data_IF_054494959817
#
_entry.id   IF_054494959817
#
_cell.length_a   1.000
_cell.length_b   1.000
_cell.length_c   1.000
_cell.angle_alpha   90.00
_cell.angle_beta   90.00
_cell.angle_gamma   90.00
#
_symmetry.space_group_name_H-M   'P 1'
#
loop_
_entity.id
_entity.type
_entity.pdbx_description
1 polymer ?
#
# COMPACT_ATOMS: atom_id res chain seq x y z
N UNK A 1 11.31 -10.51 -4.89
CA UNK A 1 11.22 -10.09 -3.49
C UNK A 1 9.63 -9.28 -4.17
N UNK A 2 8.56 -9.71 -3.18
CA UNK A 2 7.25 -8.43 -3.61
C UNK A 2 7.17 -7.14 -2.20
N UNK A 3 7.56 -6.29 -2.06
CA UNK A 3 7.20 -5.48 -1.41
C UNK A 3 5.59 -5.03 -0.99
N UNK A 4 5.02 -4.59 -0.16
CA UNK A 4 3.69 -4.92 -0.06
C UNK A 4 3.42 -4.07 -1.54
N UNK A 5 2.83 -3.93 -2.29
CA UNK A 5 2.28 -3.85 -3.45
C UNK A 5 1.32 -2.99 -3.53
N UNK A 6 0.49 -2.29 -2.79
CA UNK A 6 -0.72 -1.57 -3.04
C UNK A 6 -1.22 -0.77 -3.96
N UNK A 7 -0.98 -1.21 -5.49
CA UNK A 7 -0.85 -0.50 -6.82
C UNK A 7 -2.05 0.38 -6.88
N UNK A 8 -1.83 1.82 -6.62
CA UNK A 8 -2.48 2.78 -7.28
C UNK A 8 -4.23 3.00 -6.31
N UNK A 9 -4.02 3.18 -5.31
CA UNK A 9 -5.20 3.85 -4.57
C UNK A 9 -5.16 5.26 -5.90
N UNK A 10 -6.25 5.59 -6.89
CA UNK A 10 -6.35 6.82 -7.91
C UNK A 10 -6.83 7.74 -6.79
N UNK A 11 -6.97 7.78 -5.05
CA UNK A 11 -7.33 9.18 -4.67
C UNK A 11 -6.38 9.67 -3.73
N UNK A 12 -5.19 9.96 -4.38
CA UNK A 12 -4.56 11.04 -4.23
C UNK A 12 -4.38 12.25 -4.31
N UNK A 13 -5.74 12.48 -4.34
CA UNK A 13 -6.11 14.10 -4.71
C UNK A 13 -6.07 14.08 -3.18
N UNK A 14 -5.84 14.99 -2.09
CA UNK A 14 -6.12 15.61 -1.02
C UNK A 14 -7.91 15.51 -1.18
N UNK A 15 -8.79 14.92 0.01
CA UNK A 15 -10.44 15.25 -0.12
C UNK A 15 -10.70 16.47 -0.50
N UNK A 16 -10.92 17.08 -1.82
CA UNK A 16 -11.96 18.23 -1.48
C UNK A 16 -12.80 18.02 0.02
N UNK A 17 -12.09 18.63 0.67
CA UNK A 17 -13.57 18.64 2.34
C UNK A 17 -14.79 19.47 1.48
N UNK A 18 -15.38 18.87 1.26
CA UNK A 18 -16.95 19.63 1.55
C UNK A 18 -17.12 19.31 3.05
N UNK A 19 -17.06 20.16 3.75
CA UNK A 19 -17.64 20.15 5.11
C UNK A 19 -19.07 19.81 4.75
N UNK A 20 -19.82 18.91 5.56
CA UNK A 20 -20.84 18.26 5.30
C UNK A 20 -20.91 18.75 6.75
N UNK A 21 -22.02 19.86 7.53
CA UNK A 21 -21.85 20.14 8.95
C UNK A 21 -22.82 18.77 9.25
N UNK A 22 -22.56 19.06 10.37
CA UNK A 22 -23.85 17.45 11.35
C UNK A 22 -25.19 17.70 10.90
N UNK A 23 -25.87 17.07 10.54
CA UNK A 23 -27.57 16.94 10.58
C UNK A 23 -27.96 17.19 12.11
N UNK A 24 -28.42 17.91 12.56
CA UNK A 24 -29.31 18.38 13.35
C UNK A 24 -30.16 17.77 13.57
N UNK A 25 -30.68 16.90 13.74
CA UNK A 25 -32.06 16.05 14.14
C UNK A 25 -33.05 17.53 14.34
N UNK A 26 -33.80 17.97 13.76
CA UNK A 26 -35.08 18.37 14.18
C UNK A 26 -35.53 18.02 14.95
N UNK A 27 -36.11 18.01 15.97
CA UNK A 27 -37.41 17.37 16.67
C UNK A 27 -37.96 19.10 17.11
N UNK A 28 -39.00 19.46 16.85
CA UNK A 28 -39.79 20.79 17.53
C UNK A 28 -40.18 20.76 18.63
N UNK A 29 -40.39 21.95 18.84
CA UNK A 29 -41.90 22.35 20.27
C UNK A 29 -40.67 23.45 20.96
N UNK A 30 -41.30 24.49 20.82
CA UNK A 30 -41.71 25.83 21.70
C UNK A 30 -40.76 26.59 22.81
N UNK A 31 -40.61 27.73 22.68
CA UNK A 31 -41.13 28.55 23.70
C UNK A 31 -39.21 29.32 24.01
N UNK A 32 -39.25 30.56 22.93
CA UNK A 32 -39.82 31.38 23.19
C UNK A 32 -38.49 32.38 24.20
N UNK A 33 -38.55 33.27 24.35
CA UNK A 33 -38.02 34.62 24.91
C UNK A 33 -36.60 35.35 25.31
N UNK A 34 -35.99 36.49 24.87
CA UNK A 34 -35.04 37.06 24.92
C UNK A 34 -35.20 37.83 25.72
N UNK A 35 -34.73 38.88 25.93
CA UNK A 35 -33.49 39.65 25.35
C UNK A 35 -32.19 39.91 26.58
N UNK A 36 -30.88 40.32 25.86
CA UNK A 36 -29.73 40.84 26.38
C UNK A 36 -30.09 42.32 27.11
N UNK A 37 -29.16 42.83 27.95
CA UNK A 37 -29.12 44.20 28.15
C UNK A 37 -27.46 44.04 28.99
N UNK A 38 -26.40 45.22 28.19
CA UNK A 38 -24.95 45.07 29.35
C UNK A 38 -25.21 46.18 30.48
N UNK A 39 -24.55 45.68 31.26
CA UNK A 39 -23.93 46.78 32.40
C UNK A 39 -23.16 46.39 33.11
N UNK A 40 -22.00 47.23 32.03
CA UNK A 40 -20.43 47.58 32.39
C UNK A 40 -20.45 48.67 33.07
N UNK A 41 -19.76 48.97 34.14
CA UNK A 41 -19.91 50.49 34.62
C UNK A 41 -18.48 50.66 36.00
N UNK A 42 -17.59 51.30 35.98
CA UNK A 42 -16.48 51.47 36.58
C UNK A 42 -16.83 52.74 37.78
N UNK A 43 -16.51 52.58 38.49
CA UNK A 43 -15.85 53.42 39.94
C UNK A 43 -15.25 52.80 41.32
N UNK A 44 -13.88 53.42 41.50
CA UNK A 44 -13.51 54.43 41.53
C UNK A 44 -13.17 54.23 43.40
N UNK A 45 -12.22 54.28 43.67
CA UNK A 45 -11.06 54.75 45.05
C UNK A 45 -12.04 54.98 45.98
N UNK A 46 -11.94 54.74 47.41
CA UNK A 46 -11.14 54.78 48.70
C UNK A 46 -10.27 53.91 49.45
N UNK A 47 -9.39 54.80 49.73
CA UNK A 47 -8.38 54.70 50.86
C UNK A 47 -8.87 55.37 52.27
N UNK A 48 -8.88 54.68 53.30
CA UNK A 48 -8.47 55.51 54.79
C UNK A 48 -7.35 54.65 55.46
N UNK A 49 -6.77 55.59 55.89
CA UNK A 49 -5.75 55.43 56.99
C UNK A 49 -5.71 54.45 57.75
N UNK A 50 -4.70 53.86 58.50
CA UNK A 50 -3.66 53.83 59.61
C UNK A 50 -4.65 53.33 60.66
N UNK A 51 -3.65 52.89 61.31
CA UNK A 51 -2.67 52.66 62.86
C UNK A 51 -3.42 51.39 64.04
N UNK A 52 -2.89 50.47 64.09
CA UNK A 52 -3.63 49.21 65.15
C UNK A 52 -2.16 47.89 65.04
N UNK A 53 -1.39 48.38 65.65
CA UNK A 53 -0.77 47.41 66.58
C UNK A 53 -1.19 46.68 67.36
N UNK A 54 -1.22 45.16 67.40
CA UNK A 54 -0.80 44.38 68.52
C UNK A 54 -0.35 42.77 67.94
N UNK A 55 0.63 42.49 67.60
CA UNK A 55 1.42 41.06 68.17
C UNK A 55 0.28 39.88 68.60
N UNK A 56 0.22 38.68 67.89
CA UNK A 56 0.36 37.78 68.24
C UNK A 56 0.52 36.36 67.13
N UNK A 57 1.59 36.11 67.40
CA UNK A 57 2.08 34.45 67.38
C UNK A 57 1.32 33.79 66.96
N UNK A 58 2.01 33.16 65.36
CA UNK A 58 1.89 31.90 65.62
C UNK A 58 2.43 31.94 63.71
N UNK A 59 3.39 31.20 63.26
CA UNK A 59 3.90 30.63 61.77
C UNK A 59 2.87 29.67 61.20
N UNK A 60 1.94 30.26 61.07
CA UNK A 60 1.09 29.04 59.58
C UNK A 60 1.92 28.81 58.70
N UNK A 61 2.68 27.63 58.57
CA UNK A 61 3.29 27.60 57.31
C UNK A 61 2.04 26.95 56.20
N UNK A 62 2.23 27.54 55.07
CA UNK A 62 1.84 27.61 53.75
C UNK A 62 1.34 26.38 53.25
N UNK A 63 -0.36 26.37 53.07
CA UNK A 63 -0.77 25.31 52.58
C UNK A 63 0.28 24.34 51.32
N UNK A 64 0.61 23.37 51.62
CA UNK A 64 0.98 22.45 50.18
C UNK A 64 0.45 22.40 49.56
N UNK A 65 0.25 22.94 48.40
CA UNK A 65 -0.27 22.79 47.20
C UNK A 65 0.32 21.43 46.55
N UNK A 66 -1.16 20.38 47.27
CA UNK A 66 -1.05 18.96 46.70
C UNK A 66 -1.08 19.44 45.29
N UNK A 67 0.04 18.93 44.65
CA UNK A 67 0.02 18.96 42.83
C UNK A 67 -0.72 18.28 43.03
N UNK A 68 -2.31 18.47 42.30
CA UNK A 68 -3.05 17.73 41.85
C UNK A 68 -2.74 17.00 40.64
N UNK A 69 -2.08 16.03 40.74
CA UNK A 69 -1.44 15.38 39.10
C UNK A 69 -2.77 14.61 39.27
N UNK A 70 -3.19 15.44 37.62
CA UNK A 70 -4.31 15.35 36.70
C UNK A 70 -3.80 13.95 36.30
N UNK A 71 -4.60 12.97 36.83
CA UNK A 71 -4.73 11.73 36.35
C UNK A 71 -5.25 11.71 34.53
N UNK A 72 -4.40 11.36 34.13
CA UNK A 72 -4.00 11.42 32.99
C UNK A 72 -5.67 10.13 32.51
N UNK A 73 -6.72 10.81 32.00
CA UNK A 73 -7.92 9.93 31.84
C UNK A 73 -7.54 8.75 30.97
N UNK A 74 -8.45 7.80 31.58
CA UNK A 74 -7.96 6.30 31.26
C UNK A 74 -7.81 6.06 30.38
N UNK A 75 -7.20 6.44 29.23
CA UNK A 75 -7.40 5.95 27.51
C UNK A 75 -6.95 4.39 27.91
N UNK A 76 -7.95 3.75 27.52
CA UNK A 76 -7.74 1.92 27.44
C UNK A 76 -6.99 1.70 26.15
N UNK A 77 -6.96 0.30 26.55
CA UNK A 77 -5.54 -0.08 25.43
C UNK A 77 -6.05 0.18 23.98
N UNK A 78 -7.23 -0.21 23.57
CA UNK A 78 -7.59 0.06 22.14
C UNK A 78 -8.13 1.28 22.05
N UNK A 79 -8.25 2.53 22.96
CA UNK A 79 -7.99 3.74 22.44
C UNK A 79 -6.55 4.47 22.53
N UNK A 80 -5.86 3.63 23.22
CA UNK A 80 -4.12 3.97 22.99
C UNK A 80 -3.35 3.39 21.33
N UNK A 81 -4.42 2.36 21.26
CA UNK A 81 -3.90 1.29 19.87
C UNK A 81 -4.41 2.04 19.11
N UNK A 82 -5.18 2.81 18.88
CA UNK A 82 -5.83 3.10 17.76
C UNK A 82 -5.17 4.53 17.75
N UNK A 83 -4.76 5.48 18.62
CA UNK A 83 -4.17 6.67 18.19
C UNK A 83 -2.58 6.41 18.05
N UNK A 84 -2.12 5.15 18.71
CA UNK A 84 -1.02 5.05 17.59
C UNK A 84 -0.89 4.38 16.36
N UNK A 85 -1.67 4.10 15.88
CA UNK A 85 -1.70 3.54 14.35
C UNK A 85 -2.50 4.85 13.69
N UNK A 86 -3.37 5.72 14.39
CA UNK A 86 -3.81 7.70 13.68
C UNK A 86 -2.75 7.54 13.26
N UNK A 87 -1.49 8.07 14.46
CA UNK A 87 -0.49 8.85 14.03
C UNK A 87 0.17 8.33 12.79
N UNK A 88 0.53 6.81 12.04
CA UNK A 88 1.09 6.40 11.24
C UNK A 88 1.00 6.51 10.15
N UNK A 89 -0.75 7.18 9.66
CA UNK A 89 -1.63 7.16 8.34
C UNK A 89 -2.21 8.54 8.27
N UNK A 90 -1.71 9.66 8.94
CA UNK A 90 -1.44 11.04 8.54
C UNK A 90 -1.05 11.55 7.49
N UNK A 91 -1.54 12.53 6.53
CA UNK A 91 -1.60 12.96 5.53
C UNK A 91 -0.46 13.80 5.68
N UNK A 92 0.22 14.16 7.07
CA UNK A 92 1.09 15.17 6.77
C UNK A 92 2.33 14.54 7.31
N UNK A 93 2.13 12.73 7.61
CA UNK A 93 3.55 12.01 7.81
C UNK A 93 4.19 11.85 6.32
N UNK A 94 5.20 12.09 6.30
CA UNK A 94 6.29 12.26 5.24
C UNK A 94 6.29 10.29 4.50
N UNK A 95 6.33 10.43 3.06
CA UNK A 95 6.22 9.21 1.87
C UNK A 95 6.92 8.15 2.97
N UNK A 96 8.09 8.36 3.14
CA UNK A 96 9.05 7.77 3.97
C UNK A 96 8.70 6.71 4.83
N UNK A 97 7.32 6.79 5.78
CA UNK A 97 7.02 6.31 7.06
C UNK A 97 5.19 6.28 7.18
N UNK A 98 4.70 6.63 6.15
CA UNK A 98 3.15 6.88 6.09
C UNK A 98 2.56 5.65 5.36
N UNK A 99 1.83 4.63 6.61
CA UNK A 99 1.34 3.40 6.64
C UNK A 99 0.18 3.10 5.17
N UNK A 100 -0.54 4.33 5.52
CA UNK A 100 -1.48 4.29 4.05
C UNK A 100 -1.64 4.91 2.91
N UNK A 101 -0.24 5.52 2.68
CA UNK A 101 0.50 5.58 1.01
C UNK A 101 1.08 4.04 0.79
N UNK A 102 1.31 3.40 1.50
CA UNK A 102 1.83 2.54 1.11
C UNK A 102 1.21 1.09 1.05
N UNK A 103 0.29 0.82 1.88
CA UNK A 103 -0.96 -0.12 2.24
C UNK A 103 -2.18 -0.11 1.65
N UNK A 104 -2.42 1.50 1.56
CA UNK A 104 -3.28 1.37 0.67
C UNK A 104 -4.65 2.44 1.72
N UNK A 105 -5.43 2.79 1.17
CA UNK A 105 -6.83 3.98 2.25
C UNK A 105 -7.29 2.94 2.94
N UNK A 106 -7.72 1.51 2.98
CA UNK A 106 -8.42 0.67 4.12
C UNK A 106 -8.09 1.01 5.33
N UNK A 107 -6.81 1.67 5.41
CA UNK A 107 -5.97 2.10 6.78
C UNK A 107 -6.83 2.88 7.65
N UNK A 108 -7.31 3.85 7.11
CA UNK A 108 -8.05 5.25 7.33
C UNK A 108 -9.18 4.69 8.36
N UNK A 109 -10.33 3.62 8.05
CA UNK A 109 -10.85 2.85 8.54
C UNK A 109 -10.24 2.67 10.01
N UNK A 110 -9.06 1.85 10.29
CA UNK A 110 -9.05 1.03 11.04
C UNK A 110 -9.36 1.19 12.50
N UNK A 111 -8.49 2.50 12.90
CA UNK A 111 -8.81 3.60 14.11
C UNK A 111 -10.10 2.92 14.73
N UNK A 112 -11.46 3.10 13.63
CA UNK A 112 -12.92 3.33 13.98
C UNK A 112 -13.01 1.35 14.50
N UNK A 113 -12.57 0.53 13.97
CA UNK A 113 -12.96 -0.64 13.82
C UNK A 113 -11.83 -2.13 14.96
N UNK A 114 -11.27 -0.75 15.80
CA UNK A 114 -10.58 -1.37 16.86
C UNK A 114 -11.36 -1.51 17.79
N UNK A 115 -10.96 -2.69 18.96
CA UNK A 115 -12.21 -3.13 19.72
C UNK A 115 -12.94 -4.13 19.49
N UNK A 116 -13.49 -4.52 18.17
CA UNK A 116 -14.88 -4.88 18.03
C UNK A 116 -14.48 -6.48 17.24
N UNK A 117 -13.05 -6.63 16.91
CA UNK A 117 -12.52 -7.56 16.72
C UNK A 117 -10.69 -7.97 17.50
N UNK A 118 -11.05 -9.19 18.20
CA UNK A 118 -9.00 -9.77 18.75
C UNK A 118 -8.44 -9.64 17.82
N UNK A 119 -8.62 -10.23 16.54
CA UNK A 119 -7.51 -10.54 15.50
C UNK A 119 -7.32 -9.51 15.18
N UNK A 120 -7.86 -8.63 14.69
CA UNK A 120 -7.79 -7.54 14.18
C UNK A 120 -6.36 -6.23 15.15
N UNK A 121 -7.20 -6.23 16.16
CA UNK A 121 -6.53 -5.53 17.36
C UNK A 121 -5.17 -6.07 17.77
N UNK A 122 -5.07 -7.31 17.93
CA UNK A 122 -3.41 -8.34 17.96
C UNK A 122 -2.87 -8.09 16.97
N UNK A 123 -3.71 -7.95 15.79
CA UNK A 123 -2.55 -8.12 14.09
C UNK A 123 -2.06 -6.37 14.00
N UNK A 124 -2.95 -5.45 14.58
CA UNK A 124 -2.71 -3.79 14.47
C UNK A 124 -1.52 -3.92 15.25
N UNK A 125 -1.68 -4.45 16.52
CA UNK A 125 -0.12 -3.98 17.55
C UNK A 125 1.35 -4.83 17.25
N UNK A 126 0.99 -6.05 16.90
CA UNK A 126 2.23 -6.62 16.01
C UNK A 126 2.68 -6.12 14.81
N UNK A 127 1.42 -4.97 13.74
CA UNK A 127 1.98 -4.49 12.82
C UNK A 127 2.84 -3.45 12.96
N UNK A 128 2.31 -2.43 14.63
CA UNK A 128 2.95 -1.44 14.55
C UNK A 128 4.57 -1.68 15.31
N UNK A 129 4.46 -3.06 15.90
CA UNK A 129 5.80 -3.40 16.28
C UNK A 129 6.46 -3.71 14.80
N UNK A 130 6.03 -4.09 14.39
CA UNK A 130 7.12 -4.07 13.19
C UNK A 130 7.47 -3.37 12.43
N UNK A 131 6.55 -2.07 12.03
CA UNK A 131 6.94 -0.99 11.36
C UNK A 131 7.98 -0.42 12.61
N UNK A 132 7.92 -0.60 14.04
CA UNK A 132 8.76 -0.07 14.77
C UNK A 132 10.48 -0.51 14.89
N UNK A 133 10.35 -1.39 13.89
CA UNK A 133 11.91 -2.23 13.23
C UNK A 133 12.96 -0.94 12.57
N UNK A 134 11.57 -0.29 11.66
CA UNK A 134 12.14 0.25 10.49
C UNK A 134 13.11 1.41 11.27
N UNK A 135 12.91 2.03 12.64
CA UNK A 135 13.62 2.89 13.20
C UNK A 135 14.97 2.62 13.63
N UNK A 136 14.64 1.09 13.59
CA UNK A 136 16.21 0.18 14.55
C UNK A 136 16.67 -0.35 13.28
N UNK A 137 17.58 0.40 12.68
CA UNK A 137 17.95 -0.38 11.31
C UNK A 137 19.11 -1.24 11.74
N UNK A 138 19.75 -1.37 12.94
CA UNK A 138 20.82 -2.12 13.71
C UNK A 138 20.19 -3.22 14.26
N UNK A 139 18.27 -3.66 14.00
CA UNK A 139 18.17 -5.01 14.57
C UNK A 139 18.06 -5.16 15.90
N UNK A 140 18.51 -4.21 17.24
CA UNK A 140 18.98 -4.60 18.30
C UNK A 140 17.93 -5.02 19.34
N UNK A 141 16.84 -4.38 18.60
CA UNK A 141 15.94 -4.38 19.70
C UNK A 141 14.22 -5.50 19.63
N UNK A 142 14.55 -5.11 18.47
CA UNK A 142 12.74 -5.37 17.77
C UNK A 142 12.72 -7.22 17.51
N UNK A 143 13.81 -7.87 17.09
CA UNK A 143 13.46 -9.27 16.34
C UNK A 143 12.56 -10.52 17.22
N UNK A 144 12.96 -10.52 18.78
CA UNK A 144 12.47 -11.02 19.46
C UNK A 144 10.92 -10.99 19.63
N UNK A 145 10.23 -9.67 19.99
CA UNK A 145 9.20 -9.36 20.51
C UNK A 145 8.65 -9.53 19.32
N UNK A 146 8.71 -9.41 18.29
CA UNK A 146 7.82 -8.96 17.29
C UNK A 146 7.81 -10.73 16.41
N UNK A 147 8.49 -11.42 16.76
CA UNK A 147 7.74 -12.90 16.60
C UNK A 147 7.07 -13.35 17.68
N UNK A 148 7.37 -13.05 18.96
CA UNK A 148 6.30 -13.48 19.67
C UNK A 148 4.94 -13.06 19.36
N UNK A 149 5.23 -11.95 19.64
CA UNK A 149 3.32 -11.27 19.10
C UNK A 149 2.97 -11.78 17.48
N UNK A 150 3.44 -12.17 16.64
CA UNK A 150 3.39 -12.34 15.67
C UNK A 150 3.04 -14.22 15.76
N UNK A 151 3.17 -14.81 16.50
CA UNK A 151 2.88 -15.65 16.66
C UNK A 151 1.61 -16.30 18.04
N UNK A 152 1.32 -15.22 18.59
CA UNK A 152 0.16 -14.72 19.35
C UNK A 152 -0.77 -14.58 18.35
N UNK A 153 -0.30 -13.79 17.84
CA UNK A 153 -1.35 -13.17 16.68
C UNK A 153 -2.08 -14.18 15.73
N UNK A 154 -1.12 -14.93 15.40
CA UNK A 154 -1.68 -16.47 14.50
C UNK A 154 -2.61 -17.25 15.46
N UNK A 155 -2.29 -17.10 16.27
CA UNK A 155 -3.27 -17.91 17.51
C UNK A 155 -4.37 -17.94 18.20
N UNK A 156 -4.51 -15.95 18.01
CA UNK A 156 -5.87 -15.61 17.93
C UNK A 156 -6.40 -15.42 16.73
N UNK A 157 -6.09 -15.43 15.67
CA UNK A 157 -6.29 -15.54 13.98
C UNK A 157 -7.49 -16.66 14.35
N UNK A 158 -6.15 -17.41 14.34
CA UNK A 158 -7.01 -19.13 13.75
C UNK A 158 -8.55 -19.34 14.91
N UNK A 159 -8.51 -18.90 15.81
CA UNK A 159 -9.49 -18.99 16.82
C UNK A 159 -11.03 -18.14 16.40
N UNK A 160 -10.94 -17.09 15.91
CA UNK A 160 -11.46 -16.33 14.88
C UNK A 160 -12.00 -16.86 13.54
N UNK A 161 -11.07 -17.66 13.10
CA UNK A 161 -11.25 -18.74 11.72
C UNK A 161 -12.55 -20.00 12.65
N UNK A 162 -12.32 -20.11 13.43
CA UNK A 162 -12.65 -21.32 14.03
C UNK A 162 -14.35 -20.92 14.18
N UNK A 163 -14.75 -19.05 14.40
CA UNK A 163 -16.08 -18.63 14.27
C UNK A 163 -16.48 -18.47 13.07
N UNK A 164 -17.81 -19.30 12.69
CA UNK A 164 -18.20 -19.03 11.56
C UNK A 164 -18.99 -17.86 11.47
N UNK A 165 -19.13 -16.37 12.02
CA UNK A 165 -19.37 -15.15 12.18
C UNK A 165 -17.83 -14.57 12.14
N UNK A 166 -16.65 -14.83 12.69
CA UNK A 166 -15.54 -13.91 12.89
C UNK A 166 -14.77 -14.09 11.44
N UNK A 167 -15.07 -15.27 11.18
CA UNK A 167 -13.88 -15.50 10.40
C UNK A 167 -14.36 -15.26 8.66
N UNK A 168 -16.25 -14.52 8.87
CA UNK A 168 -16.27 -13.49 7.90
C UNK A 168 -16.30 -12.61 7.60
N UNK A 169 -16.35 -11.74 8.80
CA UNK A 169 -15.94 -10.49 9.29
C UNK A 169 -14.67 -9.68 8.17
N UNK A 170 -14.83 -8.50 7.83
CA UNK A 170 -13.99 -7.47 7.08
C UNK A 170 -12.61 -7.77 8.20
N UNK A 171 -12.47 -7.71 9.23
CA UNK A 171 -11.84 -7.59 10.37
C UNK A 171 -10.92 -8.55 10.43
N UNK A 172 -11.08 -9.77 10.09
CA UNK A 172 -10.52 -11.06 10.19
C UNK A 172 -9.87 -10.83 9.02
N UNK A 173 -10.40 -10.66 7.74
CA UNK A 173 -9.75 -10.51 6.60
C UNK A 173 -8.46 -9.17 6.55
N UNK A 174 -8.88 -7.69 7.12
CA UNK A 174 -7.68 -6.68 7.60
C UNK A 174 -6.71 -7.71 8.37
N UNK A 175 -7.07 -8.55 9.41
CA UNK A 175 -5.92 -9.19 10.44
C UNK A 175 -5.08 -10.19 9.89
N UNK A 176 -5.56 -10.59 8.85
CA UNK A 176 -4.67 -11.64 7.50
C UNK A 176 -4.08 -10.84 7.50
N UNK A 177 -4.27 -9.83 6.32
CA UNK A 177 -3.35 -8.56 5.56
C UNK A 177 -2.27 -8.23 6.59
N UNK A 178 -2.79 -7.42 7.49
CA UNK A 178 -1.55 -7.44 8.60
C UNK A 178 -0.69 -8.05 8.85
N UNK A 179 -0.73 -9.35 9.11
CA UNK A 179 0.18 -10.21 9.57
C UNK A 179 0.81 -10.65 8.37
N UNK A 180 0.34 -10.45 6.96
CA UNK A 180 1.36 -10.33 5.82
C UNK A 180 1.79 -9.73 5.16
N UNK A 181 1.58 -8.50 6.05
CA UNK A 181 2.30 -6.90 5.73
C UNK A 181 3.34 -7.18 6.51
N UNK A 182 3.26 -7.78 7.87
CA UNK A 182 4.67 -7.84 9.13
C UNK A 182 5.57 -8.91 8.37
N UNK A 183 5.68 -10.11 7.46
CA UNK A 183 6.48 -10.75 6.79
C UNK A 183 7.69 -10.31 6.25
N UNK A 184 7.38 -9.18 5.47
CA UNK A 184 9.03 -8.51 5.02
C UNK A 184 9.69 -7.74 5.85
N UNK A 185 9.39 -7.83 7.41
CA UNK A 185 10.19 -7.32 8.34
C UNK A 185 10.52 -8.01 9.13
N UNK A 186 10.28 -9.89 9.40
CA UNK A 186 10.19 -11.01 9.88
C UNK A 186 11.06 -12.20 9.32
N UNK A 187 11.13 -12.16 8.00
CA UNK A 187 11.64 -13.51 7.37
C UNK A 187 12.66 -12.50 5.94
N UNK A 188 13.28 -13.58 5.83
CA UNK A 188 14.32 -13.80 4.33
C UNK A 188 13.45 -14.44 3.57
N UNK A 189 12.69 -14.19 2.61
CA UNK A 189 12.04 -14.84 1.45
C UNK A 189 12.87 -15.61 0.70
N UNK A 190 12.84 -16.75 1.20
CA UNK A 190 13.59 -17.60 -0.15
C UNK A 190 12.28 -18.51 -0.49
N UNK A 191 12.55 -18.05 -1.66
CA UNK A 191 11.52 -18.48 -2.52
C UNK A 191 10.40 -18.17 -3.13
N UNK A 192 8.99 -18.56 -3.47
CA UNK A 192 8.08 -17.82 -4.11
C UNK A 192 7.13 -18.23 -2.54
N UNK A 193 6.04 -16.76 -2.15
CA UNK A 193 5.30 -17.18 -1.68
C UNK A 193 4.09 -17.33 -2.29
N UNK A 194 4.03 -18.83 -2.25
CA UNK A 194 2.77 -19.30 -3.04
C UNK A 194 1.50 -19.26 -2.42
N UNK A 195 1.54 -19.62 -0.86
CA UNK A 195 0.68 -19.87 0.04
C UNK A 195 -0.20 -18.59 0.30
N UNK A 196 0.24 -17.54 0.66
CA UNK A 196 -0.82 -16.48 1.31
C UNK A 196 -1.28 -16.03 0.19
N UNK A 197 -0.96 -15.84 -1.28
CA UNK A 197 -1.83 -15.16 -2.58
C UNK A 197 -2.68 -15.91 -2.96
N UNK A 198 -2.21 -17.81 -2.75
CA UNK A 198 -3.62 -18.90 -2.61
C UNK A 198 -4.75 -18.73 -1.88
N UNK A 199 -3.89 -18.25 -0.88
CA UNK A 199 -5.38 -18.21 0.12
C UNK A 199 -6.80 -17.35 -0.15
N UNK A 200 -5.42 -15.78 -0.42
CA UNK A 200 -6.10 -14.31 -0.37
C UNK A 200 -6.96 -14.38 -2.11
N UNK A 201 -6.50 -15.46 -3.20
CA UNK A 201 -7.27 -15.56 -4.13
C UNK A 201 -8.53 -16.31 -4.26
N UNK A 202 -8.53 -17.10 -3.17
CA UNK A 202 -9.84 -18.16 -2.86
C UNK A 202 -11.07 -16.86 -1.70
N UNK A 203 -10.18 -16.00 -1.20
CA UNK A 203 -11.03 -15.15 -0.19
C UNK A 203 -11.56 -14.40 -1.32
N UNK A 204 -10.86 -13.80 -2.13
CA UNK A 204 -11.58 -12.67 -3.66
C UNK A 204 -12.78 -13.25 -3.91
N UNK A 205 -12.41 -15.07 -4.54
CA UNK A 205 -13.62 -15.58 -5.35
C UNK A 205 -14.84 -16.08 -4.38
N UNK A 206 -14.83 -16.40 -2.98
CA UNK A 206 -15.28 -16.29 -2.07
C UNK A 206 -16.46 -15.03 -1.90
N UNK A 207 -16.36 -13.45 -1.66
CA UNK A 207 -16.50 -12.86 -1.42
C UNK A 207 -17.32 -12.36 -2.65
N UNK A 208 -16.64 -12.20 -4.27
CA UNK A 208 -17.80 -11.67 -5.10
C UNK A 208 -16.92 -10.26 -5.81
N UNK A 209 -17.82 -10.02 -6.03
CA UNK A 209 -17.70 -8.15 -6.58
C UNK A 209 -17.70 -7.49 -5.64
N UNK A 210 -16.86 -6.29 -5.47
CA UNK A 210 -16.80 -5.41 -4.60
C UNK A 210 -17.98 -4.23 -4.79
N UNK A 211 -19.06 -4.36 -5.80
CA UNK A 211 -19.98 -3.58 -6.28
C UNK A 211 -21.51 -3.97 -5.16
N UNK A 212 -20.94 -5.33 -4.52
CA UNK A 212 -22.02 -5.82 -3.56
C UNK A 212 -21.57 -5.12 -1.81
N UNK A 213 -20.33 -4.46 -1.93
CA UNK A 213 -20.02 -4.35 -0.83
C UNK A 213 -20.08 -2.83 -0.59
N UNK A 214 -21.26 -2.61 0.83
CA UNK A 214 -21.56 -1.95 1.15
C UNK A 214 -20.68 -1.18 2.14
N UNK A 215 -19.98 -1.57 2.62
CA UNK A 215 -18.99 -1.17 3.80
C UNK A 215 -17.54 -0.79 2.80
N UNK A 216 -17.21 1.02 3.28
CA UNK A 216 -16.30 1.54 2.44
C UNK A 216 -14.83 0.78 3.23
N UNK A 217 -15.03 0.47 4.33
CA UNK A 217 -13.83 -0.28 4.97
C UNK A 217 -12.90 -2.25 4.22
N UNK A 218 -14.19 -2.84 4.31
CA UNK A 218 -14.17 -4.31 3.35
C UNK A 218 -14.12 -3.92 2.01
N UNK A 219 -15.05 -2.47 0.82
CA UNK A 219 -14.62 -2.26 -0.68
C UNK A 219 -12.94 -1.93 -0.39
N UNK A 220 -12.79 -0.67 -0.15
CA UNK A 220 -11.06 -0.68 -0.07
C UNK A 220 -9.99 -1.43 0.26
N UNK A 221 -10.30 -2.45 1.35
CA UNK A 221 -9.47 -3.34 1.61
C UNK A 221 -9.09 -4.66 0.67
N UNK A 222 -10.86 -5.05 -0.48
CA UNK A 222 -10.60 -5.66 -1.40
C UNK A 222 -10.17 -5.51 -2.63
N UNK A 223 -10.34 -3.99 -2.55
CA UNK A 223 -9.71 -3.19 -3.65
C UNK A 223 -8.50 -3.32 -3.91
N UNK A 224 -7.49 -3.32 -2.32
CA UNK A 224 -6.17 -3.46 -2.05
C UNK A 224 -5.66 -4.83 -2.47
N UNK A 225 -6.48 -5.82 -1.88
CA UNK A 225 -5.66 -7.10 -2.14
C UNK A 225 -5.83 -7.41 -3.66
N UNK A 226 -6.99 -6.98 -4.75
CA UNK A 226 -6.45 -7.70 -6.12
C UNK A 226 -5.54 -7.71 -6.51
N UNK A 227 -4.46 -6.30 -6.00
CA UNK A 227 -3.63 -5.69 -7.03
C UNK A 227 -2.14 -6.38 -6.59
N UNK A 228 -2.55 -7.14 -5.12
CA UNK A 228 -1.65 -7.95 -4.90
C UNK A 228 -1.37 -9.56 -5.47
N UNK A 229 -2.92 -9.92 -5.40
CA UNK A 229 -3.29 -11.14 -6.25
C UNK A 229 -2.99 -11.37 -7.63
N UNK A 230 -3.54 -10.08 -8.72
CA UNK A 230 -3.15 -9.75 -9.57
C UNK A 230 -1.65 -9.88 -10.15
N UNK A 231 -0.84 -9.20 -9.37
CA UNK A 231 0.65 -9.69 -9.55
C UNK A 231 0.78 -10.83 -9.29
N UNK A 232 0.47 -11.48 -8.27
CA UNK A 232 0.97 -12.65 -7.51
C UNK A 232 0.97 -13.84 -8.55
N UNK A 233 -0.19 -13.62 -10.05
CA UNK A 233 -1.12 -14.72 -10.93
C UNK A 233 0.20 -14.35 -12.08
N UNK A 234 1.00 -14.11 -12.69
CA UNK A 234 2.19 -13.61 -13.46
C UNK A 234 3.24 -14.59 -13.06
N UNK A 235 3.58 -14.99 -11.64
CA UNK A 235 4.80 -15.79 -11.67
C UNK A 235 3.87 -17.40 -10.52
N UNK A 236 2.73 -17.06 -10.07
CA UNK A 236 2.12 -18.22 -9.62
C UNK A 236 1.23 -19.11 -10.13
N UNK A 237 1.02 -19.96 -11.05
CA UNK A 237 0.33 -20.66 -11.89
C UNK A 237 -0.91 -21.12 -10.69
N UNK A 238 -1.19 -21.31 -9.61
CA UNK A 238 -1.73 -22.00 -8.74
C UNK A 238 -3.23 -20.83 -8.60
N UNK A 239 -2.77 -19.41 -8.69
CA UNK A 239 -3.59 -18.21 -8.59
C UNK A 239 -4.43 -18.31 -10.57
N UNK A 240 -5.57 -19.01 -10.38
CA UNK A 240 -6.43 -19.14 -11.31
C UNK A 240 -7.34 -17.69 -11.47
N UNK A 241 -7.93 -16.81 -12.35
CA UNK A 241 -8.91 -16.86 -12.78
C UNK A 241 -9.21 -16.70 -14.11
N UNK A 242 -10.81 -16.19 -14.83
CA UNK A 242 -11.25 -16.55 -16.01
C UNK A 242 -10.74 -14.49 -16.50
N UNK A 243 -10.97 -14.22 -17.63
CA UNK A 243 -10.75 -13.15 -17.77
C UNK A 243 -11.46 -12.14 -17.38
N UNK A 244 -13.11 -12.77 -17.67
CA UNK A 244 -14.06 -12.11 -17.10
C UNK A 244 -14.13 -11.82 -15.68
N UNK A 245 -13.88 -12.95 -14.73
CA UNK A 245 -13.42 -12.17 -13.19
C UNK A 245 -12.37 -11.15 -13.25
N UNK A 246 -11.53 -11.39 -13.81
CA UNK A 246 -10.19 -10.41 -13.68
C UNK A 246 -10.91 -9.17 -14.28
N UNK A 247 -11.63 -9.08 -15.01
CA UNK A 247 -12.10 -7.47 -15.67
C UNK A 247 -13.15 -7.08 -14.87
N UNK A 248 -14.38 -7.91 -14.28
CA UNK A 248 -14.95 -7.53 -13.00
C UNK A 248 -14.35 -6.96 -11.83
N UNK A 249 -13.39 -7.48 -11.79
CA UNK A 249 -12.40 -7.20 -10.27
C UNK A 249 -11.76 -5.88 -10.45
N UNK A 250 -11.38 -5.41 -11.31
CA UNK A 250 -11.04 -3.98 -12.29
C UNK A 250 -11.30 -2.90 -12.75
N UNK A 251 -12.83 -3.52 -13.44
CA UNK A 251 -13.61 -2.71 -14.23
C UNK A 251 -14.12 -1.69 -12.94
N UNK A 252 -14.33 -0.40 -13.06
CA UNK A 252 -15.26 0.63 -12.32
C UNK A 252 -16.13 1.32 -13.36
N UNK A 253 -17.26 0.62 -13.34
CA UNK A 253 -18.58 1.08 -14.00
C UNK A 253 -18.95 2.68 -13.68
N UNK A 254 -18.08 3.58 -12.84
CA UNK A 254 -18.66 4.13 -11.99
C UNK A 254 -17.90 5.68 -12.63
N UNK A 255 -16.29 5.19 -12.95
CA UNK A 255 -15.57 6.52 -13.38
C UNK A 255 -14.32 6.13 -14.64
N UNK A 256 -14.28 7.22 -15.42
CA UNK A 256 -12.94 7.19 -16.00
C UNK A 256 -12.00 6.59 -15.62
N UNK A 257 -11.25 5.45 -15.83
CA UNK A 257 -10.00 5.48 -15.25
C UNK A 257 -8.79 5.86 -15.47
N UNK A 258 -7.86 6.58 -14.45
CA UNK A 258 -6.39 7.07 -14.35
C UNK A 258 -5.73 6.68 -15.55
N UNK A 259 -4.70 6.70 -15.96
CA UNK A 259 -3.35 5.87 -17.18
C UNK A 259 -2.99 5.10 -16.37
N UNK A 260 -3.18 4.41 -15.00
CA UNK A 260 -2.19 3.94 -14.11
C UNK A 260 -3.65 2.49 -13.86
N UNK A 261 -4.59 3.04 -13.66
CA UNK A 261 -5.64 1.99 -13.85
C UNK A 261 -6.01 1.77 -15.08
N UNK A 262 -5.43 2.17 -16.32
CA UNK A 262 -5.86 1.52 -17.68
C UNK A 262 -5.00 0.48 -18.21
N UNK A 263 -3.67 1.02 -17.53
CA UNK A 263 -2.59 -0.25 -17.51
C UNK A 263 -2.65 -1.53 -16.59
N UNK A 264 -3.02 -1.09 -15.17
CA UNK A 264 -3.66 -2.21 -14.74
C UNK A 264 -5.10 -3.18 -15.60
N UNK A 265 -5.51 -2.57 -15.84
CA UNK A 265 -6.68 -3.49 -16.75
C UNK A 265 -5.87 -4.19 -17.88
N UNK A 266 -4.95 -3.68 -18.48
CA UNK A 266 -3.79 -4.30 -19.28
C UNK A 266 -3.56 -5.87 -18.84
N UNK A 267 -2.85 -5.29 -17.81
CA UNK A 267 -2.55 -6.31 -16.93
C UNK A 267 -3.23 -7.27 -16.76
N UNK A 268 -4.42 -7.25 -16.65
CA UNK A 268 -5.30 -8.13 -16.05
C UNK A 268 -5.20 -9.45 -17.24
N UNK A 269 -5.18 -9.15 -18.43
CA UNK A 269 -5.25 -9.81 -19.49
C UNK A 269 -3.76 -10.66 -19.78
N UNK A 270 -3.21 -10.44 -18.88
CA UNK A 270 -1.30 -10.89 -18.98
C UNK A 270 -1.24 -12.34 -18.55
N UNK A 271 -1.88 -12.63 -17.15
CA UNK A 271 -1.59 -14.50 -16.74
C UNK A 271 -2.49 -15.23 -17.34
N UNK A 272 -3.80 -15.08 -18.50
CA UNK A 272 -4.18 -16.03 -18.80
C UNK A 272 -3.51 -16.13 -20.57
N UNK A 273 -3.05 -15.26 -20.30
CA UNK A 273 -1.98 -15.00 -21.80
C UNK A 273 -1.04 -15.94 -21.54
N UNK A 274 -0.28 -15.61 -20.49
CA UNK A 274 0.90 -16.70 -20.05
C UNK A 274 0.76 -18.37 -19.87
N UNK A 275 -0.64 -18.10 -19.22
CA UNK A 275 -1.15 -19.82 -19.36
C UNK A 275 -1.41 -20.46 -20.37
N UNK A 276 -2.07 -19.29 -21.33
CA UNK A 276 -2.33 -19.83 -22.73
C UNK A 276 -1.16 -20.34 -23.71
N UNK A 277 0.15 -19.58 -23.44
CA UNK A 277 1.58 -19.65 -23.94
C UNK A 277 2.03 -20.50 -23.59
N UNK A 278 1.94 -21.03 -22.37
CA UNK A 278 2.73 -21.82 -21.74
C UNK A 278 1.82 -23.33 -22.39
N UNK A 279 0.55 -23.45 -22.34
CA UNK A 279 -0.25 -24.51 -23.03
C UNK A 279 0.22 -24.92 -23.94
N UNK A 280 0.38 -23.91 -25.07
CA UNK A 280 0.91 -23.99 -26.33
C UNK A 280 2.45 -24.74 -26.74
N UNK A 281 3.56 -24.00 -25.89
CA UNK A 281 5.19 -24.51 -25.97
C UNK A 281 4.97 -25.93 -25.60
N UNK A 282 3.96 -26.56 -24.80
CA UNK A 282 4.11 -27.50 -24.17
C UNK A 282 3.83 -28.74 -25.03
N UNK A 283 3.36 -28.34 -26.28
CA UNK A 283 1.85 -29.19 -27.03
C UNK A 283 0.80 -29.47 -26.29
N UNK A 284 0.64 -28.64 -25.39
CA UNK A 284 -1.23 -28.93 -24.84
C UNK A 284 -2.32 -28.36 -25.93
N UNK A 285 -1.66 -27.75 -26.81
CA UNK A 285 -2.51 -27.27 -27.60
C UNK A 285 -1.88 -27.36 -29.35
N UNK A 286 -2.92 -27.85 -30.21
CA UNK A 286 -2.43 -28.70 -31.46
C UNK A 286 -2.33 -28.11 -32.57
N UNK A 287 -2.54 -26.48 -32.65
CA UNK A 287 -2.19 -25.67 -34.53
C UNK A 287 -1.38 -24.73 -34.13
N UNK A 288 -0.41 -24.92 -35.51
CA UNK A 288 0.18 -23.67 -35.80
C UNK A 288 -0.44 -21.79 -35.47
N UNK A 289 -1.86 -21.55 -36.29
CA UNK A 289 -2.59 -20.87 -36.17
C UNK A 289 -2.63 -20.35 -34.38
N UNK A 290 -2.52 -21.19 -33.85
CA UNK A 290 -2.66 -20.75 -32.31
C UNK A 290 -1.26 -19.68 -32.01
N UNK A 291 -0.41 -20.18 -32.43
CA UNK A 291 0.71 -19.27 -32.24
C UNK A 291 0.31 -18.15 -32.91
N UNK A 292 -0.57 -17.99 -33.90
CA UNK A 292 0.17 -16.63 -34.47
C UNK A 292 -1.50 -15.75 -33.81
N UNK A 293 -2.38 -16.52 -33.56
CA UNK A 293 -3.51 -15.90 -32.26
C UNK A 293 -2.34 -15.35 -31.31
N UNK A 294 -1.59 -16.46 -30.66
CA UNK A 294 -0.87 -15.51 -29.46
C UNK A 294 -0.08 -14.48 -29.53
N UNK A 295 0.63 -14.80 -30.89
CA UNK A 295 1.30 -13.25 -31.07
C UNK A 295 1.04 -11.83 -31.60
N UNK A 296 -0.30 -12.17 -32.02
CA UNK A 296 -1.40 -11.06 -32.52
C UNK A 296 -2.08 -10.57 -30.97
N UNK A 297 -2.24 -11.61 -29.88
CA UNK A 297 -2.69 -11.00 -28.81
C UNK A 297 -1.85 -10.25 -28.12
N UNK A 298 -0.56 -11.00 -27.91
CA UNK A 298 0.16 -10.25 -27.06
C UNK A 298 0.93 -9.11 -27.70
N UNK A 299 1.20 -8.52 -29.20
CA UNK A 299 1.18 -7.04 -29.63
C UNK A 299 0.29 -6.63 -29.51
N UNK A 300 -1.18 -6.86 -29.67
CA UNK A 300 -2.08 -5.82 -29.56
C UNK A 300 -2.50 -5.48 -27.92
N UNK A 301 -2.19 -6.21 -27.43
CA UNK A 301 -1.95 -6.27 -25.84
C UNK A 301 -0.99 -4.80 -25.32
N UNK A 302 -0.01 -4.82 -25.65
CA UNK A 302 1.50 -3.81 -26.03
C UNK A 302 0.93 -2.96 -26.61
N UNK A 303 0.06 -2.74 -27.59
CA UNK A 303 -0.58 -1.68 -28.42
C UNK A 303 -1.73 -1.05 -27.57
N UNK A 304 -2.59 -1.50 -26.77
CA UNK A 304 -3.71 -1.05 -26.04
C UNK A 304 -2.89 -0.62 -24.86
N UNK A 305 -1.48 -0.43 -24.77
CA UNK A 305 -0.81 -0.09 -23.50
C UNK A 305 -0.27 0.98 -23.99
N UNK A 306 -0.02 1.36 -24.58
CA UNK A 306 0.85 2.91 -25.35
C UNK A 306 -0.11 3.89 -24.92
N UNK A 307 -0.91 4.13 -25.04
CA UNK A 307 -1.70 5.56 -24.79
C UNK A 307 -1.47 5.83 -23.27
N UNK A 308 -2.04 4.81 -22.05
CA UNK A 308 -1.33 4.64 -20.34
C UNK A 308 -0.11 5.14 -20.56
N UNK A 309 0.90 4.45 -21.29
CA UNK A 309 2.13 4.59 -21.21
C UNK A 309 2.88 5.98 -21.20
N UNK A 310 2.47 6.21 -22.10
CA UNK A 310 3.18 8.08 -23.13
C UNK A 310 2.11 8.89 -21.86
N UNK A 311 1.01 8.61 -21.18
CA UNK A 311 0.40 9.67 -20.48
C UNK A 311 0.86 9.96 -19.06
N UNK A 312 1.54 8.33 -18.58
CA UNK A 312 2.23 8.77 -17.53
C UNK A 312 3.75 9.08 -17.15
N UNK A 313 4.70 9.22 -18.53
CA UNK A 313 5.38 9.51 -18.78
C UNK A 313 5.38 10.60 -18.97
N UNK A 314 4.77 11.46 -19.79
CA UNK A 314 4.41 12.85 -19.89
C UNK A 314 3.80 13.81 -18.45
N UNK A 315 3.24 13.25 -17.45
CA UNK A 315 3.02 13.23 -16.02
C UNK A 315 4.23 13.07 -15.27
N UNK A 316 5.40 12.04 -15.72
CA UNK A 316 6.53 12.11 -14.63
C UNK A 316 7.06 13.10 -15.74
N UNK A 317 7.56 13.39 -16.81
CA UNK A 317 8.40 14.55 -17.58
C UNK A 317 7.85 15.95 -16.93
N UNK A 318 6.16 16.32 -16.97
CA UNK A 318 6.32 17.36 -16.33
C UNK A 318 6.53 17.63 -14.98
N UNK A 319 6.42 16.79 -14.11
CA UNK A 319 6.47 16.80 -12.84
C UNK A 319 8.09 16.60 -11.94
N UNK A 320 9.13 15.78 -13.00
CA UNK A 320 10.79 16.13 -12.77
C UNK A 320 10.64 17.45 -12.99
N UNK A 321 10.70 17.88 -14.37
CA UNK A 321 10.87 19.13 -14.51
C UNK A 321 10.74 20.42 -13.79
N UNK A 322 9.54 20.41 -13.08
CA UNK A 322 8.83 21.00 -12.43
C UNK A 322 8.15 20.59 -10.95
N UNK A 323 8.99 20.22 -9.69
CA UNK A 323 8.28 19.46 -8.40
C UNK A 323 7.06 20.35 -8.21
N UNK A 324 7.25 22.00 -8.15
CA UNK A 324 6.65 22.58 -7.63
C UNK A 324 4.74 22.55 -8.18
N UNK A 325 4.95 22.32 -9.31
CA UNK A 325 4.10 22.46 -10.10
C UNK A 325 2.47 21.86 -10.40
N UNK A 326 2.35 20.94 -9.23
CA UNK A 326 1.39 19.75 -9.32
C UNK A 326 0.62 20.71 -7.76
N UNK A 327 1.05 21.06 -6.80
CA UNK A 327 0.83 22.09 -5.37
C UNK A 327 1.57 23.30 -5.49
N UNK A 328 1.15 24.33 -6.21
CA UNK A 328 1.91 25.48 -5.69
C UNK A 328 1.92 26.54 -4.70
N UNK A 329 0.64 25.95 -3.84
CA UNK A 329 -0.02 26.36 -2.40
C UNK A 329 0.58 25.54 -1.59
N UNK A 330 1.41 24.35 -1.70
CA UNK A 330 1.16 23.34 -1.10
C UNK A 330 2.81 22.44 -1.39
N UNK A 331 3.60 23.55 -1.13
CA UNK A 331 5.29 22.85 -1.86
C UNK A 331 5.53 21.83 -0.86
N UNK A 332 5.49 21.78 0.41
CA UNK A 332 5.36 20.47 1.54
C UNK A 332 5.41 19.54 1.05
N UNK A 333 4.34 19.39 -0.19
CA UNK A 333 3.43 18.14 -0.34
C UNK A 333 4.38 17.93 -2.28
N UNK A 334 5.37 18.86 -2.78
CA UNK A 334 5.94 18.35 -3.61
C UNK A 334 6.70 17.35 -3.86
N UNK A 335 7.60 16.80 -2.51
CA UNK A 335 8.19 15.46 -2.36
C UNK A 335 7.01 14.39 -2.65
N UNK A 336 5.67 14.06 -2.23
CA UNK A 336 4.64 13.45 -2.22
C UNK A 336 4.05 12.94 -3.65
N UNK A 337 4.08 14.74 -4.16
CA UNK A 337 3.50 14.26 -6.06
C UNK A 337 4.72 13.97 -7.19
N UNK A 338 6.18 14.33 -6.56
CA UNK A 338 7.09 13.35 -7.08
C UNK A 338 7.21 11.93 -6.63
N UNK A 339 7.22 11.53 -5.47
CA UNK A 339 7.40 10.16 -5.35
C UNK A 339 5.95 9.55 -5.81
N UNK A 340 4.94 10.09 -6.01
CA UNK A 340 3.81 9.81 -6.51
C UNK A 340 3.85 9.07 -8.25
N UNK A 341 4.39 10.77 -8.97
CA UNK A 341 4.61 10.13 -10.79
C UNK A 341 5.86 9.21 -10.76
N UNK A 342 6.64 8.73 -10.29
CA UNK A 342 7.68 8.37 -10.38
C UNK A 342 7.51 7.16 -10.08
N UNK A 343 6.34 7.11 -9.21
CA UNK A 343 6.18 5.89 -8.79
C UNK A 343 5.39 4.51 -9.71
N UNK A 344 4.23 5.59 -10.01
CA UNK A 344 2.94 5.33 -11.29
C UNK A 344 3.77 4.85 -12.65
N UNK A 345 4.94 5.79 -12.94
CA UNK A 345 5.60 5.75 -14.18
C UNK A 345 6.71 4.41 -14.24
N UNK A 346 7.49 4.23 -13.03
CA UNK A 346 8.33 2.77 -12.64
C UNK A 346 7.34 1.82 -13.10
N UNK A 347 5.71 1.53 -12.68
CA UNK A 347 4.73 0.80 -12.57
C UNK A 347 4.68 0.00 -13.98
N UNK A 348 4.29 1.23 -14.41
CA UNK A 348 3.83 1.01 -15.73
C UNK A 348 4.81 0.79 -16.63
N UNK A 349 6.09 0.99 -16.89
CA UNK A 349 7.22 0.23 -16.92
C UNK A 349 7.68 -0.94 -17.09
N UNK A 350 6.66 -1.47 -16.09
CA UNK A 350 6.79 -3.16 -15.10
C UNK A 350 5.93 -3.82 -15.71
N UNK A 351 4.43 -3.17 -16.15
CA UNK A 351 3.75 -3.73 -17.06
C UNK A 351 3.91 -4.00 -18.37
N UNK A 352 4.70 -2.80 -18.74
CA UNK A 352 5.22 -3.09 -20.30
C UNK A 352 6.55 -4.12 -20.29
N UNK A 353 7.28 -4.08 -19.67
CA UNK A 353 8.22 -5.05 -19.61
C UNK A 353 7.53 -6.80 -19.56
N UNK A 354 6.40 -6.85 -18.34
CA UNK A 354 5.56 -7.91 -18.48
C UNK A 354 4.91 -8.91 -19.61
N UNK A 355 4.41 -7.08 -20.41
CA UNK A 355 4.00 -7.94 -21.55
C UNK A 355 5.11 -8.41 -22.47
N UNK A 356 5.97 -7.58 -22.41
CA UNK A 356 7.31 -7.71 -23.37
C UNK A 356 7.65 -9.50 -23.10
N UNK A 357 8.01 -10.00 -21.87
CA UNK A 357 8.23 -11.40 -21.72
C UNK A 357 7.01 -11.93 -22.39
N UNK A 358 5.98 -11.82 -22.24
CA UNK A 358 5.08 -12.42 -22.85
C UNK A 358 4.86 -12.58 -24.66
N UNK A 359 5.45 -11.26 -24.78
CA UNK A 359 5.34 -11.14 -26.52
C UNK A 359 7.07 -12.01 -26.88
N UNK A 360 8.33 -11.75 -25.99
CA UNK A 360 9.26 -13.01 -26.27
C UNK A 360 8.89 -14.48 -26.11
N UNK A 361 7.80 -14.96 -25.17
CA UNK A 361 7.98 -16.05 -25.37
C UNK A 361 6.88 -17.30 -26.60
N UNK A 362 6.57 -16.06 -26.92
CA UNK A 362 5.65 -17.09 -28.13
C UNK A 362 6.02 -16.05 -29.77
N UNK A 363 7.31 -14.71 -30.32
CA UNK A 363 7.86 -14.11 -31.39
C UNK A 363 8.78 -15.03 -31.77
N UNK A 364 9.05 -14.94 -33.08
CA UNK A 364 10.15 -15.54 -33.96
C UNK A 364 11.19 -14.19 -33.81
N UNK A 365 10.53 -13.13 -33.93
CA UNK A 365 11.25 -12.18 -34.00
C UNK A 365 11.57 -11.41 -33.05
N UNK A 366 12.41 -11.29 -32.31
CA UNK A 366 12.41 -10.67 -31.21
C UNK A 366 13.28 -9.33 -30.53
N UNK A 367 14.47 -9.07 -31.54
CA UNK A 367 14.89 -7.69 -31.47
C UNK A 367 14.81 -6.57 -31.40
N UNK A 368 13.32 -5.79 -31.80
CA UNK A 368 13.02 -4.71 -31.16
C UNK A 368 12.06 -4.91 -29.92
N UNK A 369 11.86 -5.87 -29.48
CA UNK A 369 10.94 -6.66 -28.18
C UNK A 369 12.15 -6.58 -27.01
N UNK A 370 13.06 -7.05 -27.35
CA UNK A 370 14.46 -6.84 -26.64
C UNK A 370 15.25 -5.69 -26.47
N UNK A 371 14.95 -4.79 -27.45
CA UNK A 371 15.65 -3.38 -26.88
C UNK A 371 14.64 -2.12 -26.52
N UNK A 372 13.19 -2.72 -26.61
CA UNK A 372 12.23 -1.82 -25.65
C UNK A 372 12.33 -2.32 -24.11
N UNK A 373 12.51 -3.68 -24.08
CA UNK A 373 12.04 -3.88 -22.67
C UNK A 373 13.49 -3.41 -22.03
N UNK A 374 14.79 -3.68 -22.41
CA UNK A 374 15.93 -2.89 -22.23
C UNK A 374 16.01 -1.36 -21.54
N UNK A 375 15.70 -0.90 -22.32
CA UNK A 375 15.17 0.83 -22.30
C UNK A 375 14.08 0.97 -21.23
N UNK A 376 13.35 0.47 -21.05
CA UNK A 376 12.44 0.43 -20.13
C UNK A 376 13.06 0.02 -18.36
N UNK A 377 14.00 -1.49 -18.55
CA UNK A 377 14.79 -1.48 -17.77
C UNK A 377 15.71 -0.20 -16.99
N UNK A 378 16.64 0.42 -18.03
CA UNK A 378 17.49 1.01 -17.91
C UNK A 378 16.40 2.51 -17.13
N UNK A 379 15.36 2.73 -17.42
CA UNK A 379 14.58 3.62 -17.08
C UNK A 379 14.17 3.28 -15.45
N UNK A 380 13.33 2.00 -15.37
CA UNK A 380 13.61 1.73 -13.86
C UNK A 380 14.79 2.01 -12.46
N UNK A 381 15.78 1.66 -13.66
CA UNK A 381 16.82 1.86 -12.55
C UNK A 381 17.37 2.74 -12.31
N UNK A 382 16.85 4.11 -12.76
CA UNK A 382 17.31 5.50 -13.11
C UNK A 382 16.00 5.89 -12.16
N UNK A 383 15.00 6.02 -12.47
CA UNK A 383 13.74 5.79 -11.41
C UNK A 383 13.91 5.72 -9.66
N UNK A 384 14.71 4.17 -9.89
CA UNK A 384 15.08 3.51 -8.36
C UNK A 384 16.09 4.57 -7.80
N UNK A 385 17.23 5.08 -8.43
CA UNK A 385 17.77 5.61 -7.86
C UNK A 385 17.68 7.10 -7.35
N UNK A 386 16.88 8.25 -8.40
CA UNK A 386 16.28 9.10 -8.31
C UNK A 386 14.89 9.04 -6.45
N UNK A 387 14.57 8.00 -6.75
CA UNK A 387 13.21 7.60 -5.29
C UNK A 387 14.59 7.13 -3.61
N UNK A 388 15.36 7.28 -3.92
CA UNK A 388 16.22 7.13 -2.36
C UNK A 388 15.56 8.06 -1.34
N UNK A 389 15.31 9.03 -1.62
CA UNK A 389 15.04 10.33 -0.56
C UNK A 389 13.50 9.38 0.24
N UNK A 390 12.63 8.65 -0.51
CA UNK A 390 11.52 8.45 -0.13
C UNK A 390 11.15 7.27 0.42
N UNK A 391 12.80 6.13 0.88
CA UNK A 391 13.33 5.09 1.47
C UNK A 391 12.59 5.18 2.78
N UNK A 392 11.90 4.21 3.81
CA UNK A 392 11.82 2.92 3.18
C UNK A 392 10.58 2.88 2.93
N UNK A 393 9.46 3.28 3.00
CA UNK A 393 7.89 3.32 2.62
C UNK A 393 7.51 3.32 1.36
N UNK A 394 8.20 4.83 0.97
CA UNK A 394 7.89 5.70 -0.41
C UNK A 394 7.93 4.96 -1.46
N UNK A 395 9.09 4.41 -1.15
CA UNK A 395 9.84 3.97 -2.69
C UNK A 395 9.73 2.70 -2.68
N UNK A 396 8.86 2.12 -1.44
CA UNK A 396 9.26 0.20 -1.23
C UNK A 396 8.38 -0.30 -2.77
N UNK A 397 7.27 -0.27 -3.45
CA UNK A 397 6.87 -0.42 -4.30
C UNK A 397 8.06 -0.68 -5.68
N UNK A 398 9.17 -0.54 -5.94
CA UNK A 398 9.98 -0.09 -6.72
C UNK A 398 10.79 -1.52 -6.66
N UNK A 399 10.69 -2.13 -5.48
CA UNK A 399 10.85 -3.71 -5.38
C UNK A 399 10.52 -4.52 -6.36
N UNK A 400 9.33 -4.12 -6.86
CA UNK A 400 8.77 -5.09 -8.10
C UNK A 400 9.15 -4.77 -9.45
N UNK A 401 9.24 -3.09 -9.53
CA UNK A 401 9.98 -2.87 -10.53
C UNK A 401 11.63 -3.37 -10.89
N UNK A 402 12.21 -3.53 -9.82
CA UNK A 402 13.60 -3.96 -9.94
C UNK A 402 13.79 -5.13 -10.50
N UNK A 403 12.68 -6.23 -9.93
CA UNK A 403 12.33 -7.20 -10.61
C UNK A 403 12.20 -7.36 -11.82
N UNK A 404 11.35 -6.87 -12.87
CA UNK A 404 10.91 -6.75 -13.58
C UNK A 404 12.14 -5.81 -14.37
N UNK A 405 12.71 -5.15 -14.41
CA UNK A 405 14.26 -4.85 -15.12
C UNK A 405 15.26 -5.55 -15.09
N UNK A 406 14.90 -6.25 -14.01
CA UNK A 406 16.20 -7.27 -14.05
C UNK A 406 15.98 -8.25 -15.08
N UNK A 407 14.21 -9.04 -15.56
CA UNK A 407 13.64 -9.88 -16.30
C UNK A 407 13.78 -9.02 -17.37
N UNK A 408 13.94 -7.55 -17.55
CA UNK A 408 13.84 -7.43 -19.18
C UNK A 408 15.17 -6.77 -19.59
N UNK A 409 15.99 -6.58 -18.24
CA UNK A 409 17.67 -6.34 -19.29
C UNK A 409 17.96 -6.99 -20.05
N UNK A 410 18.76 -6.50 -21.18
CA UNK A 410 19.45 -7.39 -22.62
C UNK A 410 21.32 -7.80 -22.08
N UNK A 411 21.79 -6.94 -21.28
CA UNK A 411 22.99 -7.30 -20.54
C UNK A 411 23.32 -7.32 -19.38
N UNK A 412 24.14 -7.48 -19.36
CA UNK A 412 24.87 -8.10 -17.49
C UNK A 412 24.69 -7.05 -17.08
N UNK A 413 25.22 -5.88 -17.27
CA UNK A 413 25.33 -4.67 -16.16
C UNK A 413 24.14 -3.92 -15.66
N UNK A 414 23.16 -3.81 -16.35
CA UNK A 414 21.61 -3.54 -16.29
C UNK A 414 21.20 -4.39 -15.37
N UNK A 415 21.31 -5.94 -15.39
CA UNK A 415 20.70 -6.94 -14.43
C UNK A 415 21.26 -6.58 -13.26
N UNK A 416 22.60 -6.34 -13.50
CA UNK A 416 23.10 -6.53 -12.06
C UNK A 416 23.07 -5.24 -11.37
N UNK A 417 22.76 -4.00 -11.93
CA UNK A 417 22.71 -2.78 -11.29
C UNK A 417 21.20 -2.96 -10.74
N UNK A 418 19.89 -3.58 -11.19
CA UNK A 418 19.08 -4.10 -10.91
C UNK A 418 18.88 -4.52 -10.26
N UNK A 419 19.45 -5.65 -10.01
CA UNK A 419 19.41 -6.84 -8.28
C UNK A 419 20.66 -6.26 -7.73
N UNK A 420 21.41 -5.39 -7.78
CA UNK A 420 21.95 -4.61 -6.77
C UNK A 420 21.28 -4.04 -5.68
N UNK A 421 20.27 -2.50 -6.70
CA UNK A 421 19.25 -1.94 -6.05
C UNK A 421 18.64 -2.59 -5.55
N UNK A 422 17.89 -3.45 -5.92
CA UNK A 422 16.43 -4.42 -5.67
C UNK A 422 17.24 -4.99 -3.69
N UNK A 423 18.09 -5.32 -3.62
CA UNK A 423 18.96 -5.99 -2.40
C UNK A 423 19.21 -4.73 -1.78
N UNK A 424 19.25 -3.69 -2.21
CA UNK A 424 19.50 -2.35 -1.07
C UNK A 424 18.59 -1.92 -0.38
N UNK A 425 17.23 -1.81 -1.40
CA UNK A 425 16.07 -1.68 -1.13
C UNK A 425 15.16 -2.97 -0.30
N UNK A 426 15.36 -4.21 -0.28
CA UNK A 426 15.33 -5.03 0.26
C UNK A 426 15.81 -4.96 1.74
N UNK A 427 17.33 -4.30 2.11
CA UNK A 427 18.00 -3.73 3.25
C UNK A 427 17.15 -3.43 4.29
N UNK A 428 16.04 -2.07 3.45
CA UNK A 428 15.12 -1.32 4.16
C UNK A 428 14.44 -2.26 5.46
N UNK A 429 14.33 -3.44 5.11
CA UNK A 429 12.93 -4.01 6.09
C UNK A 429 13.89 -5.27 6.97
N UNK A 430 15.06 -5.57 6.80
CA UNK A 430 15.82 -6.81 6.91
C UNK A 430 17.09 -6.95 7.29
N UNK A 431 17.94 -5.65 7.26
CA UNK A 431 18.96 -5.45 7.89
C UNK A 431 20.14 -6.02 6.37
N UNK A 432 21.25 -5.89 5.99
CA UNK A 432 22.15 -5.97 4.93
C UNK A 432 22.43 -7.52 5.21
N UNK A 433 22.94 -8.43 6.69
CA UNK A 433 23.28 -9.57 6.43
C UNK A 433 22.00 -10.92 6.06
N UNK A 434 21.12 -10.32 5.59
CA UNK A 434 20.28 -11.77 5.65
C UNK A 434 20.00 -11.76 3.74
N UNK A 435 20.37 -10.97 2.59
CA UNK A 435 20.07 -10.71 1.15
C UNK A 435 20.32 -11.68 0.37
N UNK A 436 21.86 -12.30 0.55
CA UNK A 436 22.17 -13.14 -0.40
C UNK A 436 21.86 -14.68 -0.89
N UNK A 437 20.22 -15.32 -0.28
CA UNK A 437 20.02 -16.79 -0.31
C UNK A 437 18.76 -16.53 -1.36
N UNK A 438 18.39 -15.62 -1.98
CA UNK A 438 16.96 -15.26 -3.05
C UNK A 438 17.07 -16.15 -4.38
N UNK A 439 16.36 -17.21 -4.40
CA UNK A 439 15.87 -17.63 -5.83
C UNK A 439 14.90 -17.03 -6.79
N UNK A 440 15.16 -16.94 -7.91
CA UNK A 440 15.07 -16.09 -8.74
C UNK A 440 13.18 -16.46 -9.08
N UNK A 441 12.64 -15.75 -9.48
CA UNK A 441 11.15 -15.49 -9.61
C UNK A 441 10.92 -15.76 -11.04
N UNK A 442 10.66 -16.63 -11.39
CA UNK A 442 10.15 -16.84 -12.70
C UNK A 442 8.82 -16.69 -13.12
N UNK A 443 8.57 -16.30 -13.98
CA UNK A 443 7.09 -16.19 -14.82
C UNK A 443 6.66 -17.67 -14.91
N UNK A 444 5.21 -16.86 -15.52
CA UNK A 444 4.59 -18.65 -15.77
C UNK A 444 4.93 -18.70 -16.98
N UNK A 445 4.82 -18.38 -17.68
CA UNK A 445 5.14 -17.98 -19.13
C UNK A 445 6.32 -16.43 -19.56
N UNK A 446 7.26 -16.42 -19.48
CA UNK A 446 8.48 -15.48 -20.12
C UNK A 446 9.64 -15.68 -21.48
N UNK A 447 10.46 -15.26 -21.98
CA UNK A 447 11.47 -15.38 -22.67
C UNK A 447 12.22 -16.98 -22.58
N UNK A 448 12.02 -17.27 -21.65
CA UNK A 448 12.95 -18.73 -21.26
C UNK A 448 11.98 -19.52 -21.97
N UNK A 449 11.09 -19.75 -22.29
CA UNK A 449 10.09 -20.50 -23.01
C UNK A 449 10.32 -20.15 -24.69
N UNK A 450 10.62 -19.49 -25.29
CA UNK A 450 10.63 -19.37 -26.46
C UNK A 450 11.55 -20.61 -26.87
N UNK A 451 12.52 -20.85 -26.44
CA UNK A 451 13.39 -22.14 -26.48
C UNK A 451 12.32 -23.58 -26.75
N UNK A 452 11.18 -23.13 -26.64
CA UNK A 452 10.34 -24.41 -27.02
C UNK A 452 9.54 -24.31 -28.33
N UNK A 453 9.78 -23.17 -28.75
CA UNK A 453 9.04 -22.80 -30.42
C UNK A 453 9.65 -23.61 -31.33
N UNK A 454 11.18 -23.59 -30.99
CA UNK A 454 11.72 -24.49 -32.77
C UNK A 454 11.38 -26.14 -32.24
N UNK A 455 10.88 -26.68 -31.43
CA UNK A 455 10.60 -28.19 -31.60
C UNK A 455 9.09 -27.95 -32.25
#
# INVERSE_FOLDING_TARGET
MRSGVVMLSSNVYPPQFSVIPPRTRVRGADGLISPASDSGGVGTIQTPEAAGTRTGSAAQNPPSFDMLTISRSPVNDTARLASAFADKIKPTLGVQYNLAWTYGDYLNHVPARLGMNEALDSATDTFLTAFATLADPLGTRSNPVLLEKYGQTLAILRRCLDDPVKARSPETLCAILFLWNCQQFIWQRNGPITAHADGVAQILKLRGSVDNCHDPFESNLLLSLRAVVLFDSLFNGRITFTDQEWVSMFDSQLYDLSPEGQAVQRLTRVPNLMRRSKAFLMGDLDSRDQLADLEKEAHALRAELEPALSLVRQRWEKVSANPDSVFPRMPHLAGLAHCHFLRSYALVLTIAILINETRLAVSLDAAEILQESHEFSLEIVNLSRLASPYRPLGASALGVCLLAAETGAADAETKESARSLRMEYASDFQGYQNVEARQDLQLVCGREWSRYLAR
#
